data_IF_477059872882
#
_entry.id   IF_477059872882
#
_cell.length_a   1.000
_cell.length_b   1.000
_cell.length_c   1.000
_cell.angle_alpha   90.00
_cell.angle_beta   90.00
_cell.angle_gamma   90.00
#
_symmetry.space_group_name_H-M   'P 1'
#
loop_
_entity.id
_entity.type
_entity.pdbx_description
1 polymer ?
#
# COMPACT_ATOMS: atom_id res chain seq x y z
N UNK A 1 17.57 27.40 64.42
CA UNK A 1 16.68 26.53 63.62
C UNK A 1 16.39 26.85 62.15
N UNK A 2 17.28 27.37 61.36
CA UNK A 2 17.99 27.42 59.78
C UNK A 2 18.66 26.81 59.74
N UNK A 3 19.25 26.01 60.41
CA UNK A 3 19.94 24.68 59.99
C UNK A 3 19.14 23.12 59.88
N UNK A 4 18.04 23.48 60.43
CA UNK A 4 17.50 22.43 60.86
C UNK A 4 16.26 22.00 59.71
N UNK A 5 16.03 23.71 59.17
CA UNK A 5 14.90 24.01 58.40
C UNK A 5 15.65 23.56 57.06
N UNK A 6 17.04 23.44 56.75
CA UNK A 6 18.00 23.02 55.85
C UNK A 6 18.34 21.68 55.65
N UNK A 7 18.15 21.13 56.44
CA UNK A 7 18.75 19.60 56.68
C UNK A 7 17.49 18.91 56.14
N UNK A 8 15.97 19.53 56.45
CA UNK A 8 15.21 18.77 56.40
C UNK A 8 14.83 19.16 54.88
N UNK A 9 14.93 20.28 54.41
CA UNK A 9 14.54 20.50 52.94
C UNK A 9 15.67 19.48 52.07
N UNK A 10 16.83 19.69 52.56
CA UNK A 10 17.61 18.37 51.81
C UNK A 10 17.58 17.04 51.85
N UNK A 11 17.12 16.58 53.36
CA UNK A 11 16.31 15.24 52.79
C UNK A 11 15.17 14.78 52.19
N UNK A 12 13.84 15.85 52.27
CA UNK A 12 12.81 15.83 51.42
C UNK A 12 13.34 15.42 49.83
N UNK A 13 14.39 16.68 49.74
CA UNK A 13 15.08 16.75 48.60
C UNK A 13 15.99 15.40 48.04
N UNK A 14 16.55 14.92 48.60
CA UNK A 14 17.32 13.25 48.69
C UNK A 14 16.25 12.15 48.69
N UNK A 15 14.78 11.53 49.24
CA UNK A 15 14.15 11.14 49.37
C UNK A 15 12.88 11.12 48.04
N UNK A 16 12.84 12.26 47.65
CA UNK A 16 12.30 12.30 47.00
C UNK A 16 12.88 11.67 45.80
N UNK A 17 14.12 11.92 45.56
CA UNK A 17 15.23 11.98 44.67
C UNK A 17 15.29 10.18 44.02
N UNK A 18 15.66 9.49 45.30
CA UNK A 18 15.54 8.23 45.59
C UNK A 18 13.97 7.82 45.37
N UNK A 19 13.08 8.16 45.68
CA UNK A 19 11.79 7.83 45.11
C UNK A 19 11.76 7.39 43.13
N UNK A 20 12.08 9.40 42.89
CA UNK A 20 12.10 9.50 41.69
C UNK A 20 13.00 8.72 41.04
N UNK A 21 13.88 7.66 40.96
CA UNK A 21 14.92 6.98 40.77
C UNK A 21 14.24 5.49 40.72
N UNK A 22 13.74 4.96 41.89
CA UNK A 22 13.12 3.87 41.50
C UNK A 22 11.93 3.79 41.22
N UNK A 23 10.86 5.03 41.03
CA UNK A 23 9.84 5.17 40.08
C UNK A 23 10.60 4.93 38.73
N UNK A 24 11.77 5.96 38.38
CA UNK A 24 12.12 5.79 37.27
C UNK A 24 12.44 4.18 36.44
N UNK A 25 13.43 3.66 37.19
CA UNK A 25 13.66 2.02 36.73
C UNK A 25 12.38 0.75 36.89
N UNK A 26 11.17 1.56 37.48
CA UNK A 26 10.00 0.81 37.03
C UNK A 26 9.29 1.64 35.67
N UNK A 27 9.30 2.91 35.82
CA UNK A 27 9.08 3.07 34.46
C UNK A 27 9.79 2.87 33.00
N UNK A 28 11.10 2.75 33.10
CA UNK A 28 12.16 1.89 32.45
C UNK A 28 11.54 0.28 32.35
N UNK A 29 11.30 -0.35 32.99
CA UNK A 29 11.13 -2.01 33.11
C UNK A 29 9.70 -2.09 32.19
N UNK A 30 8.85 -0.97 32.49
CA UNK A 30 7.48 -1.17 31.95
C UNK A 30 7.52 -0.91 30.58
N UNK A 31 8.51 0.04 30.18
CA UNK A 31 8.72 0.47 28.62
C UNK A 31 9.39 -0.31 27.73
N UNK A 32 10.57 -1.47 28.90
CA UNK A 32 11.00 -2.57 27.98
C UNK A 32 10.52 -3.60 27.82
N UNK A 33 9.50 -4.12 28.91
CA UNK A 33 8.12 -4.75 28.57
C UNK A 33 7.45 -4.46 27.37
N UNK A 34 6.62 -3.32 27.15
CA UNK A 34 6.25 -2.45 26.14
C UNK A 34 7.03 -3.03 24.74
N UNK A 35 8.49 -2.25 25.12
CA UNK A 35 9.20 -3.00 23.88
C UNK A 35 9.54 -3.98 22.83
N UNK A 36 9.24 -4.88 24.03
CA UNK A 36 9.38 -6.44 23.98
C UNK A 36 8.24 -6.93 23.21
N UNK A 37 7.17 -6.21 23.28
CA UNK A 37 6.30 -6.75 22.29
C UNK A 37 5.95 -6.39 21.02
N UNK A 38 6.50 -5.33 20.97
CA UNK A 38 6.20 -4.84 19.69
C UNK A 38 6.36 -5.64 18.18
N UNK A 39 7.92 -5.97 18.25
CA UNK A 39 7.90 -7.57 17.25
C UNK A 39 6.83 -8.37 17.24
N UNK A 40 6.81 -8.43 18.32
CA UNK A 40 5.26 -9.83 18.36
C UNK A 40 4.14 -9.48 17.56
N UNK A 41 3.62 -8.30 17.79
CA UNK A 41 2.69 -7.69 16.92
C UNK A 41 2.65 -7.79 15.73
N UNK A 42 3.81 -7.36 14.78
CA UNK A 42 4.23 -7.34 13.64
C UNK A 42 3.44 -8.77 13.25
N UNK A 43 4.52 -10.03 13.81
CA UNK A 43 4.57 -11.45 13.64
C UNK A 43 3.18 -11.86 13.54
N UNK A 44 2.18 -11.26 14.89
CA UNK A 44 0.94 -11.23 14.48
C UNK A 44 0.06 -10.95 13.48
N UNK A 45 0.03 -9.87 13.75
CA UNK A 45 -0.73 -9.20 12.16
C UNK A 45 -0.32 -10.36 11.05
N UNK A 46 0.75 -10.05 10.48
CA UNK A 46 1.66 -10.77 9.56
C UNK A 46 0.28 -12.38 9.51
N UNK A 47 0.48 -13.03 10.76
CA UNK A 47 -0.46 -14.61 10.70
C UNK A 47 -1.93 -14.18 10.57
N UNK A 48 -1.91 -12.88 11.00
CA UNK A 48 -3.81 -13.19 10.96
C UNK A 48 -4.47 -13.66 12.58
N UNK A 49 -3.74 -13.33 13.18
CA UNK A 49 -4.07 -13.96 14.56
C UNK A 49 -4.51 -13.16 15.68
N UNK A 50 -5.70 -12.24 15.17
CA UNK A 50 -6.56 -10.79 15.81
C UNK A 50 -6.27 -11.20 17.23
N UNK A 51 -6.33 -12.18 18.14
CA UNK A 51 -6.79 -12.46 19.23
C UNK A 51 -5.37 -12.48 20.09
N UNK A 52 -4.45 -13.05 19.62
CA UNK A 52 -2.91 -12.66 19.66
C UNK A 52 -2.58 -11.05 19.97
N UNK A 53 -2.92 -10.43 19.12
CA UNK A 53 -2.98 -8.87 18.54
C UNK A 53 -3.81 -8.37 19.46
N UNK A 54 -4.53 -8.74 19.85
CA UNK A 54 -5.74 -7.79 21.16
C UNK A 54 -4.88 -7.90 22.00
N UNK A 55 -4.62 -9.34 22.85
CA UNK A 55 -4.00 -9.30 23.71
C UNK A 55 -2.38 -8.64 24.03
N UNK A 56 -2.04 -8.51 22.63
CA UNK A 56 -0.17 -8.15 22.96
C UNK A 56 -0.61 -6.40 23.22
N UNK A 57 -2.12 -5.99 22.33
CA UNK A 57 -2.01 -4.38 22.05
C UNK A 57 -2.61 -4.31 24.19
N UNK A 58 -2.88 -5.00 24.76
CA UNK A 58 -3.69 -4.95 25.97
C UNK A 58 -2.50 -4.34 26.93
N UNK A 59 -1.87 -5.42 27.09
CA UNK A 59 -0.60 -5.67 27.46
C UNK A 59 0.56 -4.21 27.22
N UNK A 60 0.78 -3.66 26.14
CA UNK A 60 1.18 -2.45 25.63
C UNK A 60 0.07 -1.11 26.53
N UNK A 61 -1.01 -1.37 26.09
CA UNK A 61 -2.03 0.08 26.80
C UNK A 61 -1.75 -0.10 28.17
N UNK A 62 -1.70 -1.76 29.48
CA UNK A 62 -1.33 -1.85 30.92
C UNK A 62 -0.17 -1.42 31.12
N UNK A 63 0.89 -1.34 30.47
CA UNK A 63 2.66 -0.94 30.96
C UNK A 63 1.81 0.11 30.30
N UNK A 64 1.64 1.21 29.34
CA UNK A 64 2.02 2.37 28.80
C UNK A 64 1.25 3.36 30.06
N UNK A 65 -0.14 2.93 29.99
CA UNK A 65 -0.86 3.37 31.15
C UNK A 65 -0.41 4.01 32.41
N UNK A 66 0.29 2.55 33.02
CA UNK A 66 1.26 2.64 33.71
C UNK A 66 1.99 3.78 34.41
N UNK A 67 2.77 3.54 33.11
CA UNK A 67 4.11 4.42 32.94
C UNK A 67 3.27 6.10 32.81
N UNK A 68 2.43 6.35 32.12
CA UNK A 68 2.27 7.17 32.31
C UNK A 68 1.44 8.40 33.19
N UNK A 69 0.58 7.37 34.05
CA UNK A 69 0.52 7.41 35.64
C UNK A 69 1.35 7.65 37.21
N UNK A 70 2.46 6.97 36.48
CA UNK A 70 3.65 7.00 37.49
C UNK A 70 4.37 8.07 37.17
N UNK A 71 4.34 8.64 35.77
CA UNK A 71 5.19 10.24 35.25
C UNK A 71 4.43 10.88 35.93
N UNK A 72 3.39 10.96 35.70
CA UNK A 72 2.31 11.76 36.18
C UNK A 72 2.57 12.63 37.55
N UNK A 73 3.03 11.93 38.18
CA UNK A 73 2.84 12.46 39.98
C UNK A 73 3.46 13.39 40.47
N UNK A 74 3.07 13.92 41.45
CA UNK A 74 3.46 15.46 41.32
C UNK A 74 5.09 15.51 41.80
N UNK A 75 5.96 14.50 42.15
CA UNK A 75 7.52 14.49 42.42
C UNK A 75 7.90 14.69 40.97
N UNK A 76 7.42 13.90 39.60
CA UNK A 76 8.15 13.52 38.73
C UNK A 76 7.58 15.00 37.67
N UNK A 77 6.69 16.22 37.96
CA UNK A 77 6.42 17.42 37.40
C UNK A 77 7.53 17.92 38.15
N UNK A 78 8.32 18.07 39.67
CA UNK A 78 9.04 19.05 40.10
C UNK A 78 10.00 18.61 39.40
N UNK A 79 10.16 17.50 39.44
CA UNK A 79 11.47 17.03 38.54
C UNK A 79 12.05 17.43 37.30
N UNK A 80 10.52 17.49 36.89
CA UNK A 80 10.69 17.85 35.38
C UNK A 80 11.31 19.72 34.98
N UNK A 81 11.33 20.06 35.97
CA UNK A 81 11.60 21.40 35.93
C UNK A 81 13.03 22.05 36.44
N UNK A 82 14.12 20.92 37.07
CA UNK A 82 15.20 21.04 37.15
C UNK A 82 16.32 21.10 36.02
N UNK A 83 17.40 21.92 36.24
CA UNK A 83 18.34 22.16 34.79
C UNK A 83 18.92 20.42 34.50
N UNK A 84 19.35 20.18 33.29
CA UNK A 84 19.87 18.87 32.91
C UNK A 84 18.79 17.46 33.32
N UNK A 85 18.14 17.31 34.34
CA UNK A 85 16.97 16.22 34.60
C UNK A 85 15.44 16.45 33.50
N UNK A 86 15.43 17.87 33.81
CA UNK A 86 14.05 18.27 33.12
C UNK A 86 13.68 17.80 31.66
N UNK A 87 14.53 18.19 30.74
CA UNK A 87 14.67 17.29 29.38
C UNK A 87 14.19 15.78 29.48
N UNK A 88 14.92 15.40 30.11
CA UNK A 88 14.94 13.65 30.37
C UNK A 88 13.28 13.49 30.77
N UNK A 89 13.38 13.79 31.72
CA UNK A 89 11.54 13.77 32.26
C UNK A 89 10.77 13.68 31.39
N UNK A 90 10.77 15.05 30.61
CA UNK A 90 9.76 15.56 29.52
C UNK A 90 9.77 14.54 28.35
N UNK A 91 11.36 13.50 27.81
CA UNK A 91 10.74 12.98 27.22
C UNK A 91 10.69 11.72 27.48
N UNK A 92 10.77 11.63 28.42
CA UNK A 92 10.15 9.56 29.23
C UNK A 92 8.97 9.58 29.44
N UNK A 93 7.91 11.47 30.19
CA UNK A 93 6.81 11.18 29.73
C UNK A 93 6.26 11.36 28.28
N UNK A 94 6.64 11.76 27.37
CA UNK A 94 5.99 11.93 25.92
C UNK A 94 6.17 10.76 25.18
N UNK A 95 7.29 10.23 25.62
CA UNK A 95 7.60 8.38 24.97
C UNK A 95 6.20 7.55 25.87
N UNK A 96 5.85 7.55 27.46
CA UNK A 96 5.01 6.31 27.81
C UNK A 96 3.41 7.26 27.08
N UNK A 97 3.15 8.73 26.83
CA UNK A 97 2.01 8.78 26.59
C UNK A 97 1.86 8.23 24.83
N UNK A 98 3.34 8.43 24.11
CA UNK A 98 2.97 8.20 22.53
C UNK A 98 2.78 6.48 22.64
N UNK A 99 3.17 5.74 23.46
CA UNK A 99 3.08 4.62 23.69
C UNK A 99 1.51 4.71 24.12
N UNK A 100 0.88 4.70 25.45
CA UNK A 100 -0.09 4.84 25.36
C UNK A 100 -1.30 4.96 24.33
N UNK A 101 -1.20 6.67 23.66
CA UNK A 101 -2.03 7.08 22.93
C UNK A 101 -2.00 5.49 21.37
N UNK A 102 -0.93 5.68 21.49
CA UNK A 102 -0.82 4.23 20.43
C UNK A 102 -1.83 3.09 20.63
N UNK A 103 -1.38 2.60 21.90
CA UNK A 103 -1.72 1.44 22.49
C UNK A 103 -3.64 1.49 22.86
N UNK A 104 -4.31 2.93 22.63
CA UNK A 104 -5.69 3.21 22.83
C UNK A 104 -6.28 3.32 21.54
N UNK A 105 -5.44 4.17 20.70
CA UNK A 105 -5.94 3.98 19.11
C UNK A 105 -5.33 3.58 17.88
N UNK A 106 -4.05 3.64 17.32
CA UNK A 106 -3.87 2.71 15.77
C UNK A 106 -3.63 1.48 16.39
N UNK A 107 -3.11 0.76 17.31
CA UNK A 107 -2.36 -0.41 17.21
C UNK A 107 -3.58 -1.43 17.58
N UNK A 108 -4.66 -1.48 17.71
CA UNK A 108 -5.74 -1.99 17.99
C UNK A 108 -6.47 -2.11 16.47
N UNK A 109 -5.98 -1.41 15.49
CA UNK A 109 -6.88 -1.62 14.33
C UNK A 109 -5.94 -2.23 13.38
N UNK A 110 -4.71 -2.02 13.91
CA UNK A 110 -3.51 -3.14 12.80
C UNK A 110 -4.43 -4.57 12.07
N UNK A 111 -5.07 -5.27 12.81
CA UNK A 111 -5.70 -6.02 11.91
C UNK A 111 -6.44 -5.55 10.30
N UNK A 112 -7.53 -4.52 10.56
CA UNK A 112 -8.17 -3.70 9.61
C UNK A 112 -7.38 -2.98 8.70
N UNK A 113 -5.93 -2.49 8.89
CA UNK A 113 -5.00 -1.90 8.22
C UNK A 113 -4.44 -3.04 7.38
N UNK A 114 -4.04 -4.43 7.87
CA UNK A 114 -3.11 -5.19 7.20
C UNK A 114 -4.44 -5.26 6.54
N UNK A 115 -5.33 -5.89 7.00
CA UNK A 115 -6.55 -6.52 5.78
C UNK A 115 -6.43 -5.50 4.56
N UNK A 116 -6.35 -4.17 4.81
CA UNK A 116 -6.41 -3.18 4.02
C UNK A 116 -5.76 -3.27 2.75
N UNK A 117 -4.63 -3.75 3.68
CA UNK A 117 -3.09 -3.35 2.69
C UNK A 117 -3.13 -5.19 1.62
N UNK A 118 -3.97 -5.79 2.15
CA UNK A 118 -3.46 -7.42 1.44
C UNK A 118 -4.19 -6.92 0.35
N UNK A 119 -3.01 -7.42 -0.54
CA UNK A 119 -3.56 -8.10 -2.38
C UNK A 119 -5.07 -8.93 -2.06
N UNK A 120 -4.47 -10.07 -1.13
CA UNK A 120 -5.97 -11.02 -0.94
C UNK A 120 -6.92 -10.55 -0.67
N UNK A 121 -6.92 -9.29 -0.07
CA UNK A 121 -8.41 -8.55 0.24
C UNK A 121 -9.09 -8.44 -0.48
N UNK A 122 -8.19 -7.67 -1.70
CA UNK A 122 -8.78 -6.89 -2.70
C UNK A 122 -8.62 -8.09 -4.07
N UNK A 123 -8.46 -9.60 -4.37
CA UNK A 123 -8.79 -10.46 -4.80
C UNK A 123 -10.24 -10.49 -5.32
N UNK A 124 -10.75 -10.87 -6.09
CA UNK A 124 -12.30 -11.03 -6.31
C UNK A 124 -12.67 -12.08 -6.54
N UNK A 125 -13.77 -12.18 -5.63
CA UNK A 125 -14.43 -13.82 -5.11
C UNK A 125 -15.63 -13.32 -6.10
N UNK A 126 -15.70 -14.45 -6.86
CA UNK A 126 -17.42 -14.78 -7.27
C UNK A 126 -17.25 -13.18 -8.61
N UNK A 127 -16.44 -13.01 -9.26
CA UNK A 127 -16.05 -12.33 -10.30
C UNK A 127 -16.31 -10.38 -9.60
N UNK A 128 -16.31 -10.30 -7.85
CA UNK A 128 -16.60 -8.89 -7.63
C UNK A 128 -15.03 -8.53 -6.03
N UNK A 129 -14.60 -7.88 -6.25
CA UNK A 129 -14.01 -6.86 -5.39
C UNK A 129 -14.95 -6.71 -3.98
N UNK A 130 -14.71 -6.89 -2.77
CA UNK A 130 -15.61 -6.36 -1.77
C UNK A 130 -15.06 -4.84 -1.13
N UNK A 131 -15.67 -3.92 -2.49
CA UNK A 131 -15.38 -2.27 -2.12
C UNK A 131 -16.69 -1.77 -0.70
N UNK A 132 -17.50 -2.72 -0.77
CA UNK A 132 -17.98 -2.17 0.77
C UNK A 132 -17.60 -2.26 1.47
N UNK A 133 -16.88 -3.41 1.91
CA UNK A 133 -15.90 -3.62 3.22
C UNK A 133 -15.03 -3.14 3.53
N UNK A 134 -14.18 -2.68 2.48
CA UNK A 134 -12.98 -1.80 1.97
C UNK A 134 -13.25 0.09 2.52
N UNK A 135 -15.04 0.07 2.23
CA UNK A 135 -15.02 1.23 2.45
C UNK A 135 -15.63 1.57 3.37
N UNK A 136 -15.87 0.54 4.66
CA UNK A 136 -16.78 0.55 5.55
C UNK A 136 -15.39 0.40 6.88
N UNK A 137 -14.41 0.15 6.18
CA UNK A 137 -12.79 0.06 6.90
C UNK A 137 -11.96 1.57 6.75
N UNK A 138 -12.67 2.20 6.30
CA UNK A 138 -11.50 3.57 5.74
C UNK A 138 -11.87 4.39 6.89
N UNK A 139 -12.80 4.86 7.99
CA UNK A 139 -12.68 5.48 9.19
C UNK A 139 -12.06 4.96 10.34
N UNK A 140 -11.16 3.55 10.60
CA UNK A 140 -10.42 3.06 10.97
C UNK A 140 -9.35 2.94 10.71
N UNK A 141 -9.30 2.61 9.79
CA UNK A 141 -7.50 2.70 8.93
C UNK A 141 -6.79 3.87 8.50
N UNK A 142 -7.88 5.21 8.04
CA UNK A 142 -7.20 6.44 8.45
C UNK A 142 -7.12 6.60 9.70
N UNK A 143 -7.78 6.73 10.82
CA UNK A 143 -7.54 7.37 11.96
C UNK A 143 -6.42 6.28 12.59
N UNK A 144 -6.06 5.55 12.08
CA UNK A 144 -4.61 4.51 12.39
C UNK A 144 -3.63 5.10 11.96
N UNK A 145 -3.84 5.73 10.79
CA UNK A 145 -2.85 6.50 10.16
C UNK A 145 -2.39 7.49 10.41
N UNK A 146 -3.58 8.48 10.97
CA UNK A 146 -3.22 9.65 11.74
C UNK A 146 -2.82 9.74 13.31
N UNK A 147 -3.03 8.49 13.83
CA UNK A 147 -2.57 8.50 15.15
C UNK A 147 -1.21 7.95 14.89
N UNK A 148 -0.80 7.31 13.90
CA UNK A 148 1.22 6.84 13.70
C UNK A 148 1.63 8.46 13.52
N UNK A 149 1.19 8.99 12.77
CA UNK A 149 1.97 10.44 11.88
C UNK A 149 1.68 11.67 13.71
N UNK A 150 0.73 11.64 13.98
CA UNK A 150 0.69 12.58 15.79
C UNK A 150 1.47 11.84 16.64
N UNK A 151 1.81 10.62 16.71
CA UNK A 151 2.80 9.82 17.13
C UNK A 151 4.20 10.44 17.12
N UNK A 152 4.35 10.34 15.51
CA UNK A 152 5.94 11.04 15.18
C UNK A 152 5.92 12.19 15.58
N UNK A 153 4.91 12.97 14.60
CA UNK A 153 5.29 15.18 15.33
C UNK A 153 5.66 14.90 16.92
N UNK A 154 4.60 14.00 17.81
CA UNK A 154 5.24 14.17 19.10
C UNK A 154 6.88 13.71 19.50
N UNK A 155 7.12 12.86 19.12
CA UNK A 155 8.32 12.15 19.52
C UNK A 155 10.06 12.93 18.15
N UNK A 156 9.59 13.72 17.28
CA UNK A 156 10.27 14.40 16.37
C UNK A 156 10.09 16.18 17.54
N UNK A 157 9.46 16.83 18.03
CA UNK A 157 9.13 17.37 18.65
C UNK A 157 10.14 17.41 20.30
N UNK A 158 10.82 16.36 20.78
CA UNK A 158 12.28 16.02 21.58
C UNK A 158 13.08 16.67 21.31
N UNK A 159 13.41 17.36 21.94
CA UNK A 159 15.44 17.68 22.09
C UNK A 159 16.07 16.77 22.31
N UNK A 160 16.67 16.27 21.91
CA UNK A 160 17.67 15.19 21.20
C UNK A 160 19.03 15.92 22.40
N UNK A 161 19.43 17.01 22.05
CA UNK A 161 20.91 17.60 22.76
C UNK A 161 21.08 17.68 24.31
N UNK A 162 19.83 17.21 24.91
CA UNK A 162 19.76 17.78 26.06
C UNK A 162 19.63 16.19 27.12
N UNK A 163 19.06 15.14 26.23
CA UNK A 163 18.97 14.00 26.74
C UNK A 163 20.39 13.07 27.28
N UNK A 164 20.08 11.92 27.93
CA UNK A 164 21.10 10.78 28.13
C UNK A 164 20.88 10.15 27.28
N UNK A 165 22.06 9.66 27.08
CA UNK A 165 22.09 8.71 25.73
C UNK A 165 20.95 7.88 25.69
N UNK A 166 20.82 7.09 26.55
CA UNK A 166 20.07 5.79 27.28
C UNK A 166 18.38 6.49 26.95
N UNK A 167 18.05 7.86 27.17
CA UNK A 167 16.87 8.07 26.80
C UNK A 167 16.80 8.59 25.21
N UNK A 168 17.90 9.41 24.93
CA UNK A 168 18.16 9.41 23.14
C UNK A 168 18.14 8.00 22.26
N UNK A 169 18.28 7.58 23.12
CA UNK A 169 18.45 5.86 22.19
C UNK A 169 16.78 5.70 21.79
N UNK A 170 16.38 5.11 23.26
CA UNK A 170 14.76 4.82 23.57
C UNK A 170 14.09 5.79 22.38
N UNK A 171 14.05 7.01 22.39
CA UNK A 171 13.35 7.81 21.11
C UNK A 171 13.53 7.69 19.67
N UNK A 172 15.30 6.93 19.43
CA UNK A 172 15.43 7.01 18.26
C UNK A 172 14.54 5.22 18.05
N UNK A 173 14.99 4.43 18.81
CA UNK A 173 14.43 3.17 18.28
C UNK A 173 12.73 3.44 18.38
N UNK A 174 12.39 3.86 19.02
CA UNK A 174 10.72 4.31 18.81
C UNK A 174 10.10 5.09 17.72
N UNK A 175 11.00 6.16 17.49
CA UNK A 175 11.15 6.65 15.98
C UNK A 175 11.10 5.81 14.57
N UNK A 176 12.40 5.08 15.11
CA UNK A 176 12.41 4.11 14.01
C UNK A 176 11.17 2.88 13.24
N UNK A 177 10.46 2.69 14.50
CA UNK A 177 9.54 1.60 14.64
C UNK A 177 8.60 2.34 13.55
N UNK A 178 8.05 3.67 14.45
CA UNK A 178 7.13 3.98 13.56
C UNK A 178 6.79 4.45 12.40
N UNK A 179 8.31 4.83 11.70
CA UNK A 179 8.65 5.17 10.72
C UNK A 179 8.07 3.71 9.54
N UNK A 180 8.52 2.80 9.83
CA UNK A 180 8.23 1.80 9.53
C UNK A 180 6.33 1.15 8.97
N UNK A 181 6.06 1.43 10.55
CA UNK A 181 4.69 1.29 10.77
C UNK A 181 3.47 2.51 9.88
N UNK A 182 4.53 3.84 9.83
CA UNK A 182 3.67 4.95 9.33
C UNK A 182 3.49 4.22 7.57
N UNK A 183 4.52 3.65 6.84
CA UNK A 183 4.67 3.57 5.45
C UNK A 183 3.48 2.35 5.48
N UNK A 184 3.17 1.50 6.17
CA UNK A 184 2.12 0.41 6.01
C UNK A 184 0.91 0.83 6.14
N UNK A 185 0.40 2.03 7.06
CA UNK A 185 -0.50 2.45 7.34
C UNK A 185 -0.99 3.59 6.42
N UNK A 186 -0.12 4.43 6.07
CA UNK A 186 -0.27 5.03 4.64
C UNK A 186 -0.95 4.45 3.46
N UNK A 187 -0.03 3.35 3.01
CA UNK A 187 -0.63 2.78 2.03
C UNK A 187 -2.01 2.29 2.20
N UNK A 188 -2.06 1.44 3.62
CA UNK A 188 -3.53 1.10 3.48
C UNK A 188 -4.69 2.32 3.29
N UNK A 189 -4.34 3.30 4.10
CA UNK A 189 -5.25 4.45 3.97
C UNK A 189 -5.48 5.00 2.45
N UNK A 190 -4.30 5.29 2.13
CA UNK A 190 -4.47 5.19 0.24
C UNK A 190 -5.03 4.51 -0.29
N UNK A 191 -5.19 3.40 -0.10
CA UNK A 191 -6.12 2.22 -0.76
C UNK A 191 -7.66 2.27 -0.17
N UNK A 192 -7.80 2.36 0.96
CA UNK A 192 -9.09 2.34 1.84
C UNK A 192 -10.08 3.87 0.91
N UNK A 193 -9.03 4.81 0.30
CA UNK A 193 -9.59 6.10 0.01
C UNK A 193 -9.85 6.16 -1.55
N UNK A 194 -8.66 4.99 -2.27
CA UNK A 194 -8.73 5.38 -3.80
C UNK A 194 -9.32 4.11 -4.31
N UNK A 195 -9.19 2.64 -3.67
CA UNK A 195 -9.77 1.72 -4.59
C UNK A 195 -11.31 1.75 -4.79
N UNK A 196 -12.23 2.11 -3.29
CA UNK A 196 -13.27 1.86 -3.54
C UNK A 196 -14.07 2.87 -4.61
N UNK A 197 -14.24 4.27 -4.68
CA UNK A 197 -14.09 4.98 -6.15
C UNK A 197 -13.66 4.39 -7.47
N UNK A 198 -12.84 3.92 -7.20
CA UNK A 198 -12.12 3.68 -8.43
C UNK A 198 -12.39 2.34 -8.95
N UNK A 199 -13.43 1.30 -7.98
CA UNK A 199 -13.73 0.18 -8.83
C UNK A 199 -15.46 0.37 -8.60
N UNK A 200 -15.78 1.81 -8.67
CA UNK A 200 -17.14 2.14 -8.91
C UNK A 200 -18.43 1.94 -7.77
N UNK A 201 -17.78 1.70 -6.32
CA UNK A 201 -19.00 2.18 -5.27
C UNK A 201 -20.00 3.28 -6.12
N UNK A 202 -19.78 4.32 -6.23
CA UNK A 202 -20.36 5.47 -6.39
C UNK A 202 -21.52 5.10 -7.95
N UNK A 203 -21.07 4.08 -8.68
CA UNK A 203 -21.47 4.32 -9.83
C UNK A 203 -20.38 3.71 -11.06
N UNK A 204 -21.12 3.49 -12.48
CA UNK A 204 -19.90 2.76 -13.37
C UNK A 204 -18.67 3.84 -14.11
N UNK A 205 -17.39 3.32 -14.02
CA UNK A 205 -16.41 3.52 -14.21
C UNK A 205 -15.53 2.98 -15.34
N UNK A 206 -15.56 3.85 -16.76
CA UNK A 206 -14.59 3.40 -17.73
C UNK A 206 -13.28 3.57 -17.44
N UNK A 207 -12.16 2.80 -17.73
CA UNK A 207 -10.85 3.08 -17.94
C UNK A 207 -10.37 2.54 -19.35
N UNK A 208 -9.45 3.19 -19.89
CA UNK A 208 -8.64 2.65 -20.94
C UNK A 208 -7.63 2.36 -20.61
N UNK A 209 -7.56 1.03 -21.50
CA UNK A 209 -6.16 0.46 -20.70
C UNK A 209 -5.20 0.42 -21.71
N UNK A 210 -3.97 0.84 -22.11
CA UNK A 210 -2.94 0.83 -22.95
C UNK A 210 -2.22 -0.12 -22.91
N UNK A 211 -1.99 -1.24 -23.90
CA UNK A 211 -1.63 -2.59 -24.55
C UNK A 211 -0.92 -1.86 -24.90
N UNK A 212 0.76 -1.91 -24.44
CA UNK A 212 1.96 -1.75 -25.35
C UNK A 212 2.39 -3.08 -25.39
N UNK A 213 3.41 -2.79 -26.69
CA UNK A 213 4.32 -3.69 -26.91
C UNK A 213 5.53 -2.89 -27.19
N UNK A 214 6.87 -3.89 -26.37
CA UNK A 214 7.99 -3.66 -26.25
C UNK A 214 9.05 -3.49 -27.57
N UNK A 215 8.30 -4.45 -28.15
CA UNK A 215 9.07 -4.68 -29.45
C UNK A 215 9.29 -3.64 -30.45
N UNK A 216 8.27 -2.58 -30.30
CA UNK A 216 8.41 -1.50 -31.13
C UNK A 216 8.13 -0.77 -29.65
N UNK A 217 9.64 -0.25 -29.47
CA UNK A 217 10.07 0.97 -28.52
C UNK A 217 9.29 2.48 -28.55
N UNK A 218 8.93 2.65 -27.62
CA UNK A 218 8.60 4.25 -27.22
C UNK A 218 9.19 4.55 -25.66
N UNK A 219 9.48 5.61 -25.23
CA UNK A 219 9.69 5.89 -24.31
C UNK A 219 9.38 5.69 -22.57
N UNK A 220 7.65 5.49 -22.74
CA UNK A 220 6.97 4.59 -21.80
C UNK A 220 7.00 3.28 -22.23
N UNK A 221 7.75 2.33 -22.68
CA UNK A 221 7.89 1.11 -23.04
C UNK A 221 7.79 0.61 -24.57
N UNK A 222 6.52 1.00 -25.33
CA UNK A 222 6.49 0.45 -26.46
C UNK A 222 5.37 1.26 -27.30
N UNK A 223 5.13 0.91 -28.59
CA UNK A 223 3.61 1.30 -29.01
C UNK A 223 2.78 0.86 -28.30
N UNK A 224 1.54 1.90 -28.82
CA UNK A 224 0.14 1.25 -28.79
C UNK A 224 -0.57 0.17 -28.65
N UNK A 225 -0.20 -1.02 -28.92
CA UNK A 225 -0.90 -1.87 -30.08
C UNK A 225 -2.76 -1.93 -29.48
N UNK A 226 -3.03 -1.97 -28.67
CA UNK A 226 -4.34 -2.35 -28.12
C UNK A 226 -4.86 -1.50 -26.88
N UNK A 227 -6.22 -0.94 -27.53
CA UNK A 227 -6.95 0.02 -26.28
C UNK A 227 -7.93 -0.79 -26.19
N UNK A 228 -8.06 -1.29 -24.43
CA UNK A 228 -9.31 -1.52 -23.94
C UNK A 228 -9.81 -0.53 -22.49
N UNK A 229 -11.28 -0.98 -22.82
CA UNK A 229 -12.25 -0.38 -22.04
C UNK A 229 -12.94 -1.14 -20.97
N UNK A 230 -12.01 -0.64 -19.55
CA UNK A 230 -12.23 -1.51 -18.30
C UNK A 230 -13.75 -1.15 -17.79
N UNK A 231 -14.93 -1.54 -17.57
CA UNK A 231 -16.04 -1.04 -16.51
C UNK A 231 -15.58 -1.43 -15.33
N UNK A 232 -15.39 -0.63 -13.98
CA UNK A 232 -15.50 -0.87 -12.99
C UNK A 232 -17.33 -0.47 -12.87
N UNK A 233 -17.85 -1.49 -11.97
CA UNK A 233 -19.16 -1.43 -11.46
C UNK A 233 -19.03 -1.97 -10.00
N UNK A 234 -19.32 -1.35 -8.82
CA UNK A 234 -19.46 -1.83 -7.72
C UNK A 234 -18.77 -3.11 -7.13
N UNK A 235 -17.46 -2.71 -7.63
CA UNK A 235 -16.16 -4.21 -7.29
C UNK A 235 -16.20 -5.16 -8.52
N UNK A 236 -17.36 -5.24 -9.36
CA UNK A 236 -17.22 -5.58 -10.64
C UNK A 236 -16.36 -5.15 -11.50
N UNK A 237 -15.71 -5.79 -12.53
CA UNK A 237 -14.57 -5.30 -14.23
C UNK A 237 -14.92 -6.11 -15.09
N UNK A 238 -15.52 -5.55 -15.93
CA UNK A 238 -15.80 -6.04 -17.27
C UNK A 238 -15.29 -5.59 -18.43
N UNK A 239 -14.92 -5.89 -19.05
CA UNK A 239 -13.99 -5.57 -20.88
C UNK A 239 -15.79 -5.82 -21.94
N UNK A 240 -15.45 -4.13 -21.94
CA UNK A 240 -16.50 -3.22 -22.91
C UNK A 240 -16.39 -3.30 -24.18
N UNK A 241 -14.83 -2.95 -24.31
CA UNK A 241 -14.83 -2.80 -25.69
C UNK A 241 -13.07 -2.96 -25.96
N UNK A 242 -12.67 -3.68 -26.84
CA UNK A 242 -11.61 -3.59 -27.32
C UNK A 242 -11.39 -2.86 -28.82
N UNK A 243 -9.91 -2.09 -29.21
CA UNK A 243 -10.10 -1.48 -30.66
C UNK A 243 -8.96 -1.61 -30.77
N UNK A 244 -8.50 -1.43 -31.69
CA UNK A 244 -6.64 -1.36 -32.00
C UNK A 244 -5.93 -0.37 -32.40
N UNK A 245 -5.12 0.07 -31.72
CA UNK A 245 -4.70 1.28 -31.46
C UNK A 245 -3.91 2.22 -32.96
N UNK A 246 -4.10 1.23 -34.18
CA UNK A 246 -4.01 1.94 -35.20
C UNK A 246 -5.26 2.37 -35.88
N UNK A 247 -6.62 2.17 -35.03
CA UNK A 247 -7.63 2.32 -35.68
C UNK A 247 -8.09 4.38 -35.25
N UNK A 248 -7.34 4.29 -34.59
CA UNK A 248 -7.52 5.65 -33.73
C UNK A 248 -6.75 6.68 -34.00
N UNK A 249 -6.71 7.21 -34.91
CA UNK A 249 -6.32 8.29 -35.76
C UNK A 249 -6.40 9.83 -36.57
N UNK A 250 -6.25 10.58 -36.80
CA UNK A 250 -6.64 11.92 -36.93
C UNK A 250 -5.93 12.81 -37.81
N UNK A 251 -6.29 13.43 -38.75
CA UNK A 251 -5.54 14.09 -40.00
C UNK A 251 -4.93 14.95 -38.93
N UNK A 252 -5.31 15.89 -37.99
CA UNK A 252 -4.81 16.86 -37.51
C UNK A 252 -4.73 16.49 -36.03
N UNK A 253 -3.55 17.07 -35.06
CA UNK A 253 -3.12 16.48 -33.59
C UNK A 253 -4.51 16.77 -32.66
N UNK A 254 -4.92 15.48 -32.18
CA UNK A 254 -5.75 15.98 -30.90
C UNK A 254 -4.46 16.20 -29.85
N UNK A 255 -5.49 17.84 -29.19
CA UNK A 255 -4.61 17.87 -28.06
C UNK A 255 -3.67 19.34 -28.42
N UNK A 256 -3.59 19.64 -27.52
CA UNK A 256 -3.03 21.08 -27.61
C UNK A 256 -1.38 20.42 -27.38
N UNK A 257 -0.23 20.10 -28.08
CA UNK A 257 0.99 19.69 -28.17
C UNK A 257 1.95 21.08 -28.02
N UNK A 258 2.89 21.00 -26.89
CA UNK A 258 4.04 21.95 -26.78
C UNK A 258 4.91 22.15 -27.99
N UNK A 259 6.00 23.29 -28.05
CA UNK A 259 6.18 23.51 -29.38
C UNK A 259 7.87 22.67 -29.12
N UNK A 260 8.08 22.42 -28.09
CA UNK A 260 9.24 21.19 -27.74
C UNK A 260 8.88 19.72 -28.21
N UNK A 261 7.05 18.95 -27.95
CA UNK A 261 6.71 18.21 -28.49
C UNK A 261 6.33 18.22 -30.13
N UNK A 262 6.32 19.19 -30.54
CA UNK A 262 6.09 19.14 -32.03
C UNK A 262 7.63 19.27 -32.30
N UNK A 263 8.50 19.58 -31.95
CA UNK A 263 9.97 20.03 -32.69
C UNK A 263 10.68 18.47 -32.66
N UNK A 264 10.39 17.58 -31.06
CA UNK A 264 10.81 16.38 -30.88
C UNK A 264 10.43 14.80 -32.05
N UNK A 265 8.44 15.10 -32.25
CA UNK A 265 7.52 13.63 -32.63
C UNK A 265 6.95 14.42 -33.59
N UNK A 266 6.94 15.57 -34.08
CA UNK A 266 5.70 16.39 -35.00
C UNK A 266 4.88 16.67 -34.68
N UNK A 267 3.91 16.01 -35.28
CA UNK A 267 2.16 16.04 -35.20
C UNK A 267 1.83 14.73 -34.50
N UNK A 268 3.14 13.80 -34.93
CA UNK A 268 2.25 11.93 -34.49
C UNK A 268 1.87 11.63 -33.24
N UNK A 269 2.15 12.60 -31.87
CA UNK A 269 2.19 12.21 -30.52
C UNK A 269 0.69 12.58 -30.63
N UNK A 270 -0.23 13.65 -31.15
CA UNK A 270 -1.30 13.92 -30.94
C UNK A 270 -2.06 13.16 -31.90
N UNK A 271 -1.65 12.58 -33.40
CA UNK A 271 -2.38 12.04 -34.13
C UNK A 271 -3.01 10.92 -34.33
N UNK A 272 -2.02 10.07 -33.90
CA UNK A 272 -1.43 7.89 -33.73
C UNK A 272 -1.80 7.85 -32.35
N UNK A 273 -3.01 7.20 -31.89
CA UNK A 273 -2.88 6.45 -30.16
C UNK A 273 -1.95 5.62 -30.39
N UNK A 274 -1.35 5.07 -30.84
CA UNK A 274 -0.33 4.29 -31.36
C UNK A 274 1.20 4.85 -30.57
N UNK A 275 1.50 6.35 -31.15
CA UNK A 275 2.55 6.93 -30.94
C UNK A 275 2.36 7.58 -29.02
N UNK A 276 1.46 7.52 -28.57
CA UNK A 276 1.40 8.74 -27.48
C UNK A 276 2.01 8.44 -26.06
N UNK A 277 2.81 7.22 -26.13
CA UNK A 277 4.07 6.34 -25.26
C UNK A 277 5.04 6.94 -25.82
N UNK A 278 5.21 7.84 -26.67
CA UNK A 278 6.49 8.35 -27.19
C UNK A 278 7.28 9.52 -26.32
N UNK A 279 6.59 10.86 -25.42
CA UNK A 279 6.88 10.95 -24.56
C UNK A 279 7.38 10.19 -23.50
N UNK A 280 7.86 10.70 -22.66
CA UNK A 280 8.54 10.02 -20.94
C UNK A 280 7.64 10.63 -20.30
N UNK A 281 6.49 11.06 -20.73
CA UNK A 281 6.03 11.59 -19.03
C UNK A 281 4.12 10.98 -19.65
N UNK A 282 4.25 9.61 -18.76
CA UNK A 282 3.06 8.86 -18.22
C UNK A 282 1.69 10.05 -18.17
N UNK A 283 1.72 11.12 -17.28
CA UNK A 283 0.13 11.45 -16.78
C UNK A 283 0.23 12.59 -18.75
N UNK A 284 0.96 12.73 -19.28
CA UNK A 284 1.24 13.82 -20.65
C UNK A 284 0.53 12.35 -21.61
N UNK A 285 1.04 11.36 -21.41
CA UNK A 285 0.43 10.46 -22.68
C UNK A 285 -0.89 9.69 -22.41
N UNK A 286 -1.46 9.73 -20.98
CA UNK A 286 -2.43 9.03 -20.09
C UNK A 286 -3.62 10.65 -20.84
N UNK A 287 -3.27 11.85 -20.84
CA UNK A 287 -4.01 13.20 -21.31
C UNK A 287 -3.89 13.24 -22.75
N UNK A 288 -3.12 12.70 -23.24
CA UNK A 288 -3.32 12.49 -24.94
C UNK A 288 -4.26 11.51 -25.70
N UNK A 289 -3.78 10.45 -24.35
CA UNK A 289 -4.94 8.89 -25.22
C UNK A 289 -6.57 9.35 -24.56
N UNK A 290 -6.79 9.96 -23.42
CA UNK A 290 -8.02 10.53 -23.11
C UNK A 290 -8.69 11.43 -24.02
N UNK A 291 -7.69 12.50 -24.57
CA UNK A 291 -8.25 13.01 -25.40
C UNK A 291 -8.73 13.16 -26.92
N UNK A 292 -8.08 11.51 -27.15
CA UNK A 292 -8.20 11.24 -28.85
C UNK A 292 -9.61 10.00 -28.41
N UNK A 293 -9.75 9.58 -27.26
CA UNK A 293 -10.46 8.81 -27.07
C UNK A 293 -11.96 9.36 -27.24
N UNK A 294 -12.16 10.55 -25.98
CA UNK A 294 -13.16 11.84 -26.04
C UNK A 294 -13.63 12.24 -28.03
N UNK A 295 -12.42 12.44 -28.59
CA UNK A 295 -12.82 12.85 -29.84
C UNK A 295 -13.41 11.91 -30.77
N UNK A 296 -12.82 10.63 -30.66
CA UNK A 296 -13.73 9.32 -31.54
C UNK A 296 -14.65 8.98 -30.64
N UNK A 297 -15.06 8.92 -29.92
CA UNK A 297 -16.45 8.34 -28.77
C UNK A 297 -17.30 9.32 -28.28
N UNK A 298 -16.56 10.36 -27.91
CA UNK A 298 -17.52 11.24 -26.88
C UNK A 298 -17.57 11.46 -25.38
N UNK A 299 -16.92 10.42 -25.04
CA UNK A 299 -16.95 9.84 -23.56
C UNK A 299 -15.75 9.61 -22.94
N UNK A 300 -15.54 10.83 -21.94
CA UNK A 300 -14.30 10.72 -20.99
C UNK A 300 -14.31 9.60 -20.25
N UNK A 301 -13.22 8.72 -20.19
CA UNK A 301 -13.12 7.91 -19.65
C UNK A 301 -12.05 8.15 -17.82
N UNK A 302 -12.80 7.53 -16.46
CA UNK A 302 -12.46 7.84 -15.89
C UNK A 302 -10.94 7.65 -15.03
N UNK A 303 -9.90 7.20 -16.15
CA UNK A 303 -8.86 7.19 -16.40
C UNK A 303 -7.93 6.42 -17.20
N UNK A 304 -6.63 6.05 -17.12
CA UNK A 304 -5.95 5.76 -18.37
C UNK A 304 -4.80 5.15 -17.49
N UNK A 305 -4.42 3.67 -18.20
CA UNK A 305 -3.82 3.02 -16.95
C UNK A 305 -2.98 2.07 -18.59
N UNK A 306 -1.84 1.69 -18.12
CA UNK A 306 -1.20 0.96 -19.16
C UNK A 306 -0.36 -0.29 -18.45
N UNK A 307 0.00 -1.48 -19.88
CA UNK A 307 0.56 -2.44 -19.66
C UNK A 307 0.95 -2.89 -20.51
N UNK A 308 2.51 -3.88 -19.80
CA UNK A 308 2.87 -4.51 -21.20
C UNK A 308 3.15 -6.02 -21.03
N UNK A 309 3.85 -7.13 -22.09
CA UNK A 309 3.67 -8.32 -21.43
C UNK A 309 4.34 -8.99 -20.29
N UNK A 310 5.22 -7.72 -20.10
CA UNK A 310 6.07 -8.05 -18.86
C UNK A 310 5.06 -7.98 -17.41
N UNK A 311 4.13 -6.82 -17.84
CA UNK A 311 3.69 -6.77 -16.35
C UNK A 311 2.32 -7.42 -16.60
N UNK A 312 2.21 -8.46 -17.22
CA UNK A 312 1.05 -9.28 -18.07
C UNK A 312 1.75 -10.73 -17.49
N UNK A 313 2.74 -10.61 -17.88
CA UNK A 313 3.40 -12.34 -17.19
C UNK A 313 3.37 -11.87 -15.66
N UNK A 314 3.05 -10.71 -14.81
CA UNK A 314 3.09 -10.43 -13.55
C UNK A 314 1.91 -11.35 -12.92
N UNK A 315 0.84 -10.77 -13.63
CA UNK A 315 -0.55 -10.69 -13.30
C UNK A 315 -0.63 -12.32 -13.74
N UNK A 316 -0.09 -13.40 -14.77
CA UNK A 316 0.13 -15.08 -14.65
C UNK A 316 0.13 -15.02 -13.25
N UNK A 317 1.41 -15.28 -12.59
CA UNK A 317 2.04 -15.45 -11.37
C UNK A 317 1.11 -15.40 -10.32
N UNK A 318 0.03 -14.25 -10.03
CA UNK A 318 -1.02 -14.24 -9.56
C UNK A 318 -2.44 -15.31 -9.85
N UNK A 319 -2.71 -15.47 -10.95
CA UNK A 319 -3.99 -16.05 -11.77
C UNK A 319 -3.99 -17.63 -11.88
N UNK A 320 -2.38 -18.01 -11.91
CA UNK A 320 -1.73 -19.12 -13.17
C UNK A 320 -2.15 -19.16 -14.51
N UNK A 321 -1.66 -20.04 -14.96
CA UNK A 321 -1.89 -20.06 -16.80
C UNK A 321 -3.11 -19.85 -17.14
N UNK A 322 -3.21 -19.00 -18.19
CA UNK A 322 -4.25 -19.02 -19.08
C UNK A 322 -4.08 -19.31 -20.46
N UNK A 323 -5.52 -19.83 -21.15
CA UNK A 323 -5.42 -20.38 -22.64
C UNK A 323 -6.18 -20.19 -22.90
N UNK A 324 -5.73 -18.62 -24.24
CA UNK A 324 -6.21 -18.25 -25.32
C UNK A 324 -7.15 -18.48 -26.26
N UNK A 325 -7.93 -18.29 -26.78
CA UNK A 325 -9.13 -18.83 -27.87
C UNK A 325 -8.36 -19.43 -28.74
N UNK A 326 -7.39 -18.89 -29.39
CA UNK A 326 -6.26 -19.64 -30.60
C UNK A 326 -6.02 -20.94 -29.57
N UNK A 327 -5.75 -21.30 -28.34
CA UNK A 327 -5.20 -22.39 -27.67
C UNK A 327 -3.84 -22.68 -27.23
N UNK A 328 -3.56 -21.25 -27.26
CA UNK A 328 -2.04 -21.04 -26.84
C UNK A 328 -2.55 -21.03 -25.30
N UNK A 329 -1.28 -21.67 -24.09
CA UNK A 329 -1.37 -21.42 -22.66
C UNK A 329 -0.22 -20.29 -22.70
N UNK A 330 -0.24 -19.76 -22.43
CA UNK A 330 0.35 -18.19 -21.25
C UNK A 330 0.19 -18.78 -20.02
N UNK A 331 2.14 -18.36 -19.55
CA UNK A 331 2.47 -18.97 -18.40
C UNK A 331 2.98 -17.32 -17.59
N UNK A 332 3.66 -17.28 -16.71
CA UNK A 332 4.23 -16.25 -16.02
C UNK A 332 5.93 -16.38 -16.42
N UNK A 333 5.79 -17.27 -17.10
CA UNK A 333 7.71 -17.62 -17.76
C UNK A 333 7.57 -17.63 -18.78
N UNK A 334 6.67 -17.54 -19.33
CA UNK A 334 6.54 -17.59 -21.20
C UNK A 334 5.96 -16.63 -21.94
N UNK A 335 5.03 -15.85 -21.18
CA UNK A 335 4.40 -14.78 -21.80
C UNK A 335 4.84 -13.91 -22.39
N UNK A 336 6.08 -13.09 -21.65
CA UNK A 336 7.03 -12.20 -21.92
C UNK A 336 7.59 -12.47 -23.29
N UNK A 337 8.33 -14.33 -23.43
CA UNK A 337 9.19 -13.83 -24.44
C UNK A 337 8.13 -14.42 -25.49
N UNK A 338 6.98 -14.93 -25.84
CA UNK A 338 6.04 -15.28 -26.53
C UNK A 338 5.51 -13.91 -26.95
N UNK A 339 5.07 -13.41 -26.25
CA UNK A 339 4.13 -12.15 -26.90
C UNK A 339 5.42 -11.14 -27.90
N UNK A 340 6.60 -10.94 -26.96
CA UNK A 340 7.77 -9.93 -27.35
C UNK A 340 8.26 -10.79 -28.85
N UNK A 341 8.30 -12.26 -28.61
CA UNK A 341 9.18 -12.50 -29.84
C UNK A 341 8.69 -13.72 -30.51
N UNK A 342 7.98 -14.98 -29.55
CA UNK A 342 8.13 -16.13 -30.55
C UNK A 342 6.49 -15.63 -31.30
N UNK A 343 5.66 -15.12 -31.52
CA UNK A 343 4.25 -14.94 -31.82
C UNK A 343 4.60 -14.61 -33.38
N UNK A 344 5.99 -13.00 -33.72
CA UNK A 344 6.31 -12.88 -34.48
C UNK A 344 6.89 -14.47 -35.71
N UNK A 345 7.43 -15.11 -35.21
CA UNK A 345 7.98 -16.39 -35.58
C UNK A 345 6.98 -17.58 -36.03
N UNK A 346 5.45 -17.39 -35.42
CA UNK A 346 4.81 -18.10 -35.27
C UNK A 346 3.90 -17.88 -36.13
N UNK A 347 3.41 -16.21 -36.25
CA UNK A 347 2.14 -16.15 -37.26
C UNK A 347 2.87 -14.71 -37.93
N UNK A 348 3.58 -14.75 -39.28
CA UNK A 348 3.70 -13.71 -39.99
C UNK A 348 3.13 -12.99 -40.24
N UNK A 349 1.47 -13.03 -40.16
CA UNK A 349 0.31 -12.11 -40.59
C UNK A 349 0.32 -11.30 -39.32
N UNK A 350 0.30 -9.79 -39.69
CA UNK A 350 -0.02 -8.57 -38.36
C UNK A 350 -1.23 -8.67 -38.01
N UNK A 351 -2.05 -8.64 -39.35
CA UNK A 351 -3.35 -9.04 -38.98
C UNK A 351 -4.22 -10.02 -37.98
N UNK A 352 -3.33 -10.98 -38.19
CA UNK A 352 -3.43 -12.35 -36.95
C UNK A 352 -2.90 -12.39 -35.69
N UNK A 353 -1.83 -11.45 -35.81
CA UNK A 353 -0.91 -10.89 -34.78
C UNK A 353 -1.64 -10.13 -33.49
N UNK A 354 -2.27 -9.00 -34.00
CA UNK A 354 -3.10 -7.95 -33.35
C UNK A 354 -4.87 -8.98 -32.58
N UNK A 355 -4.88 -10.08 -33.60
CA UNK A 355 -6.00 -10.70 -32.79
C UNK A 355 -5.85 -11.18 -31.64
N UNK A 356 -4.39 -12.17 -31.59
CA UNK A 356 -3.37 -12.71 -30.80
C UNK A 356 -3.41 -11.99 -29.34
N UNK A 357 -2.99 -10.54 -29.46
CA UNK A 357 -2.58 -9.90 -28.54
C UNK A 357 -3.71 -9.52 -27.94
N UNK A 358 -4.74 -9.38 -28.73
CA UNK A 358 -6.33 -9.12 -28.40
C UNK A 358 -6.86 -9.97 -27.24
N UNK A 359 -6.68 -11.40 -27.98
CA UNK A 359 -7.19 -12.78 -27.08
C UNK A 359 -6.68 -12.63 -25.73
N UNK A 360 -4.93 -12.35 -26.13
CA UNK A 360 -4.03 -12.94 -25.11
C UNK A 360 -4.79 -12.13 -23.77
N UNK A 361 -4.53 -10.43 -23.89
CA UNK A 361 -5.00 -9.27 -23.21
C UNK A 361 -6.10 -9.93 -22.39
N UNK A 362 -7.07 -10.08 -23.27
CA UNK A 362 -9.22 -10.22 -22.93
C UNK A 362 -8.83 -11.62 -22.25
N UNK A 363 -7.93 -12.44 -22.11
CA UNK A 363 -7.96 -14.33 -21.59
C UNK A 363 -7.33 -13.68 -20.20
N UNK A 364 -6.04 -13.25 -20.07
CA UNK A 364 -6.14 -12.42 -18.63
C UNK A 364 -6.71 -11.77 -17.72
N UNK A 365 -7.41 -11.02 -18.48
CA UNK A 365 -8.45 -10.12 -18.18
C UNK A 365 -9.67 -11.04 -17.79
N UNK A 366 -10.13 -11.54 -17.78
CA UNK A 366 -11.32 -12.64 -17.96
C UNK A 366 -10.73 -13.10 -16.65
N UNK A 367 -9.41 -14.04 -16.41
CA UNK A 367 -9.08 -15.07 -15.33
C UNK A 367 -8.79 -13.78 -14.00
N UNK A 368 -8.46 -12.66 -14.51
CA UNK A 368 -8.35 -11.34 -13.17
C UNK A 368 -9.84 -11.57 -12.53
N UNK A 369 -10.38 -11.16 -13.47
CA UNK A 369 -11.83 -10.78 -12.89
C UNK A 369 -12.44 -11.75 -12.40
N UNK A 370 -12.90 -13.45 -13.51
CA UNK A 370 -13.55 -14.56 -12.41
C UNK A 370 -12.84 -15.27 -11.02
N UNK A 371 -11.91 -14.16 -10.63
CA UNK A 371 -11.64 -15.14 -9.34
C UNK A 371 -10.99 -16.19 -9.03
N UNK A 372 -10.19 -16.83 -9.27
CA UNK A 372 -9.63 -18.06 -8.36
C UNK A 372 -10.42 -19.47 -8.71
N UNK A 373 -11.47 -19.65 -10.06
CA UNK A 373 -11.73 -20.76 -10.30
C UNK A 373 -11.19 -21.72 -10.67
N UNK A 374 -9.89 -21.13 -10.74
CA UNK A 374 -8.89 -22.16 -11.26
C UNK A 374 -8.03 -22.72 -9.83
N UNK A 375 -7.98 -21.86 -9.08
CA UNK A 375 -7.23 -22.54 -7.98
C UNK A 375 -8.15 -23.42 -7.18
N UNK A 376 -9.60 -23.20 -7.32
CA UNK A 376 -10.14 -24.89 -6.84
C UNK A 376 -9.99 -26.01 -7.00
N UNK A 377 -10.00 -26.20 -8.27
CA UNK A 377 -9.20 -27.41 -8.99
C UNK A 377 -7.84 -28.40 -8.64
N UNK A 378 -7.21 -27.42 -7.98
CA UNK A 378 -5.69 -28.36 -7.55
C UNK A 378 -5.76 -29.33 -6.00
N UNK A 379 -6.57 -28.37 -5.25
CA UNK A 379 -6.63 -29.10 -4.17
C UNK A 379 -7.52 -30.44 -4.06
N UNK A 380 -8.03 -31.23 -4.87
CA UNK A 380 -8.78 -32.39 -5.06
C UNK A 380 -8.05 -33.70 -5.38
N UNK A 381 -7.05 -33.26 -6.06
CA UNK A 381 -6.04 -34.26 -6.32
C UNK A 381 -4.79 -34.88 -5.50
N UNK A 382 -5.05 -34.67 -4.08
CA UNK A 382 -3.45 -35.49 -3.46
C UNK A 382 -4.73 -36.12 -2.30
N UNK A 383 -5.49 -37.03 -2.22
CA UNK A 383 -6.04 -37.99 -1.52
C UNK A 383 -5.91 -39.62 -2.05
N UNK A 384 -5.72 -40.16 -2.14
CA UNK A 384 -5.78 -42.14 -2.87
C UNK A 384 -4.60 -42.22 -3.32
N UNK A 385 -3.78 -43.06 -2.02
CA UNK A 385 -3.26 -44.25 -2.28
C UNK A 385 -2.29 -43.99 -1.08
N UNK A 386 -2.53 -44.87 -0.03
CA UNK A 386 -1.66 -45.89 0.61
C UNK A 386 -2.43 -46.97 1.08
N UNK A 387 -2.10 -48.66 0.53
CA UNK A 387 -2.81 -49.66 1.44
C UNK A 387 -3.01 -50.60 0.37
N UNK A 388 -2.52 -51.57 -0.46
CA UNK A 388 -2.27 -52.65 -0.99
C UNK A 388 -1.18 -53.61 -1.24
N UNK A 389 -0.66 -54.13 -0.97
CA UNK A 389 -0.41 -55.29 0.23
C UNK A 389 0.84 -56.32 -0.09
N UNK A 390 1.24 -57.23 0.56
CA UNK A 390 2.06 -58.28 0.52
C UNK A 390 3.19 -58.09 1.30
#
# INVERSE_FOLDING_TARGET
>A
MLGWVLLGCVAVVAVAGAWTAVDALRVRDQLVEAASVVPQLEDQVLAGDDEAVTTSVETLRDAASSAVATTGRPHWKLTSWLPGMGPNVRAVQTLARTVSDLAEGPLPSLPAVAAAASPTALAPRDGRVDVQGVADAAPVVIAADDGVNAAIDSLVAIDRTALLPQVSDAVDQLSGELVDLRLSTATASRAVQLIPPMMGIDGPRDYLVLVQNNAEPRALGGIVGSVLVLRADGGSIELVEQVAGNSISFEEPVGDLSDSERAIFGTQLGRFMLNVTSTPDFPRAAQLASDMWVAERGEAPAGVLSLDPVALAGLLGATGPVTTEAGLTLTADDAAQYLLNQVYLDEPDPARQDVFFADAAASIFTALSGGAAMLRRRSRRWCGRATRGA
#
